data_IF_072010186029
#
_entry.id   IF_072010186029
#
_cell.length_a   1.000
_cell.length_b   1.000
_cell.length_c   1.000
_cell.angle_alpha   90.00
_cell.angle_beta   90.00
_cell.angle_gamma   90.00
#
_symmetry.space_group_name_H-M   'P 1'
#
loop_
_entity.id
_entity.type
_entity.pdbx_description
1 polymer ?
#
# COMPACT_ATOMS: atom_id res chain seq x y z
N UNK A 1 12.95 3.78 9.78
CA UNK A 1 12.43 2.01 9.74
C UNK A 1 11.08 2.10 8.64
N UNK A 2 11.56 1.61 7.47
CA UNK A 2 9.99 1.63 6.25
C UNK A 2 8.88 0.36 6.96
N UNK A 3 9.51 -0.31 7.62
CA UNK A 3 9.05 -1.90 8.07
C UNK A 3 7.50 -1.81 9.33
N UNK A 4 8.20 -0.76 10.01
CA UNK A 4 7.37 -0.69 11.23
C UNK A 4 6.01 0.19 11.31
N UNK A 5 5.72 0.54 9.98
CA UNK A 5 4.59 1.50 10.07
C UNK A 5 3.38 0.76 9.85
N UNK A 6 2.36 1.31 10.63
CA UNK A 6 1.11 0.27 10.64
C UNK A 6 0.46 0.61 9.45
N UNK A 7 -0.46 -0.67 9.06
CA UNK A 7 -0.85 -0.21 7.83
C UNK A 7 -2.64 -0.27 8.03
N UNK A 8 -2.56 -1.09 9.23
CA UNK A 8 -3.96 -0.93 9.98
C UNK A 8 -4.14 0.37 10.82
N UNK A 9 -5.48 0.69 10.89
CA UNK A 9 -5.70 1.71 12.40
C UNK A 9 -5.13 1.89 13.33
N UNK A 10 -4.20 2.71 13.87
CA UNK A 10 -4.19 2.69 15.09
C UNK A 10 -4.99 2.73 15.91
N UNK A 11 -5.40 2.34 17.07
CA UNK A 11 -6.27 2.46 18.35
C UNK A 11 -5.58 3.19 19.52
N UNK A 12 -6.54 3.48 20.26
CA UNK A 12 -5.77 4.73 21.24
C UNK A 12 -5.82 3.67 22.61
N UNK A 13 -6.83 3.02 22.45
CA UNK A 13 -7.27 1.74 23.46
C UNK A 13 -6.41 0.97 23.66
N UNK A 14 -5.64 0.45 24.92
CA UNK A 14 -4.61 0.00 25.57
C UNK A 14 -5.26 -1.33 25.11
N UNK A 15 -6.34 -1.74 25.42
CA UNK A 15 -7.09 -3.14 25.46
C UNK A 15 -6.98 -3.66 23.71
N UNK A 16 -7.56 -2.68 23.16
CA UNK A 16 -7.13 -3.10 21.50
C UNK A 16 -5.91 -3.37 20.97
N UNK A 17 -5.97 -4.68 19.99
CA UNK A 17 -5.33 -5.27 19.08
C UNK A 17 -3.81 -4.23 18.10
N UNK A 18 -2.98 -4.43 19.12
CA UNK A 18 -1.61 -3.40 18.46
C UNK A 18 -1.72 -3.55 16.78
N UNK A 19 -1.66 -1.85 15.94
CA UNK A 19 -1.54 -2.24 14.36
C UNK A 19 -0.96 -3.07 13.72
N UNK A 20 -1.13 -3.93 12.52
CA UNK A 20 -0.25 -4.55 11.54
C UNK A 20 0.54 -3.73 11.19
N UNK A 21 1.32 -4.55 10.89
CA UNK A 21 2.89 -3.66 10.00
C UNK A 21 3.60 -4.43 9.22
N UNK A 22 4.14 -4.00 7.87
CA UNK A 22 4.70 -5.02 7.13
C UNK A 22 5.72 -5.77 7.81
N UNK A 23 6.30 -5.94 9.09
CA UNK A 23 7.14 -6.78 9.31
C UNK A 23 6.13 -7.92 9.95
N UNK A 24 4.86 -7.88 10.41
CA UNK A 24 4.14 -9.03 10.62
C UNK A 24 4.35 -9.77 9.71
N UNK A 25 4.51 -9.36 8.29
CA UNK A 25 4.25 -10.16 6.86
C UNK A 25 5.56 -10.71 7.00
N UNK A 26 6.39 -10.40 6.70
CA UNK A 26 7.93 -10.29 6.59
C UNK A 26 8.63 -11.34 7.64
N UNK A 27 8.57 -11.05 9.09
CA UNK A 27 9.19 -11.53 9.68
C UNK A 27 7.86 -12.55 10.81
N UNK A 28 6.97 -11.99 10.79
CA UNK A 28 5.24 -12.71 11.98
C UNK A 28 5.33 -11.96 13.48
N UNK A 29 6.75 -11.03 13.36
CA UNK A 29 6.72 -10.24 14.74
C UNK A 29 6.80 -8.57 14.27
N UNK A 30 6.79 -7.97 15.37
CA UNK A 30 6.94 -6.29 15.25
C UNK A 30 8.49 -6.54 15.18
N UNK A 31 8.87 -5.93 14.24
CA UNK A 31 10.88 -5.36 14.46
C UNK A 31 11.19 -5.01 15.49
N UNK A 32 10.55 -4.01 16.37
CA UNK A 32 10.69 -3.33 17.56
C UNK A 32 10.44 -4.44 18.77
N UNK A 33 10.41 -5.19 18.32
CA UNK A 33 9.78 -6.50 19.80
C UNK A 33 11.18 -6.66 20.56
N UNK A 34 10.99 -6.70 21.98
CA UNK A 34 12.25 -6.94 22.45
C UNK A 34 12.43 -8.71 22.20
N UNK A 35 13.63 -9.30 22.22
CA UNK A 35 14.13 -10.68 21.96
C UNK A 35 13.72 -11.57 23.18
N UNK A 36 12.80 -12.72 23.13
CA UNK A 36 12.20 -13.48 23.59
C UNK A 36 13.13 -13.94 24.70
N UNK A 37 13.30 -13.41 25.78
CA UNK A 37 14.25 -13.86 26.47
C UNK A 37 14.33 -15.32 27.41
N UNK A 38 13.02 -15.72 27.10
CA UNK A 38 12.31 -16.88 27.98
C UNK A 38 12.42 -17.98 27.11
N UNK A 39 13.82 -18.61 26.76
CA UNK A 39 13.54 -20.36 26.32
C UNK A 39 13.30 -21.84 27.39
N UNK A 40 12.59 -21.98 27.46
CA UNK A 40 12.31 -23.45 28.54
C UNK A 40 13.26 -24.18 27.77
N UNK A 41 14.29 -24.86 29.23
CA UNK A 41 14.98 -25.95 29.34
C UNK A 41 14.38 -26.96 28.48
N UNK A 42 13.55 -27.17 28.43
CA UNK A 42 12.36 -27.79 27.87
C UNK A 42 12.13 -27.55 26.40
N UNK A 43 12.33 -26.88 25.54
CA UNK A 43 12.42 -26.09 24.03
C UNK A 43 13.61 -26.30 23.95
N UNK A 44 14.78 -26.38 24.38
CA UNK A 44 16.28 -26.83 23.76
C UNK A 44 16.39 -28.63 23.97
N UNK A 45 15.41 -29.10 24.45
CA UNK A 45 15.56 -30.95 24.72
C UNK A 45 15.21 -31.40 23.77
N UNK A 46 14.43 -30.78 22.50
CA UNK A 46 14.41 -31.28 21.21
C UNK A 46 13.33 -32.04 21.13
N UNK A 47 12.36 -32.70 22.24
CA UNK A 47 11.38 -33.84 22.57
C UNK A 47 10.38 -34.13 21.67
N UNK A 48 9.81 -34.86 20.46
CA UNK A 48 8.86 -34.42 19.71
C UNK A 48 7.54 -34.11 20.28
N UNK A 49 6.72 -34.11 21.54
CA UNK A 49 5.96 -33.43 22.04
C UNK A 49 6.10 -31.87 22.38
N UNK A 50 7.25 -31.29 22.97
CA UNK A 50 7.56 -29.64 22.41
C UNK A 50 7.92 -29.25 21.39
N UNK A 51 8.23 -29.95 20.20
CA UNK A 51 8.51 -29.44 18.72
C UNK A 51 6.89 -29.56 18.50
N UNK A 52 5.64 -30.68 18.68
CA UNK A 52 4.45 -30.68 18.02
C UNK A 52 3.89 -29.04 19.04
N UNK A 53 4.27 -28.89 20.22
CA UNK A 53 3.38 -27.92 21.06
C UNK A 53 3.59 -26.84 20.47
N UNK A 54 4.95 -26.59 19.94
CA UNK A 54 5.42 -25.32 19.35
C UNK A 54 4.79 -24.96 17.90
N UNK A 55 5.10 -26.02 17.22
CA UNK A 55 3.93 -25.87 15.56
C UNK A 55 2.49 -25.85 16.14
N UNK A 56 1.61 -26.08 17.04
CA UNK A 56 0.79 -25.72 17.41
C UNK A 56 0.59 -24.11 17.55
N UNK A 57 1.66 -23.97 18.62
CA UNK A 57 1.50 -22.93 19.12
C UNK A 57 2.12 -21.51 18.01
N UNK A 58 2.26 -22.46 16.62
CA UNK A 58 2.65 -21.60 15.63
C UNK A 58 1.45 -21.43 14.78
N UNK A 59 1.09 -22.41 14.23
CA UNK A 59 -0.39 -22.21 13.65
C UNK A 59 -1.24 -21.85 14.26
N UNK A 60 -1.25 -21.29 15.61
CA UNK A 60 -2.09 -20.64 16.23
C UNK A 60 -2.32 -19.51 16.16
N UNK A 61 -0.95 -18.79 15.82
CA UNK A 61 -0.61 -17.58 15.98
C UNK A 61 -0.95 -17.31 14.14
N UNK A 62 -0.39 -18.06 13.67
CA UNK A 62 -0.34 -17.35 11.68
C UNK A 62 -2.46 -17.68 11.89
N UNK A 63 -3.06 -18.52 12.51
CA UNK A 63 -4.63 -18.20 12.27
C UNK A 63 -5.06 -17.50 12.87
N UNK A 64 -4.21 -16.79 13.66
CA UNK A 64 -5.57 -15.08 14.69
C UNK A 64 -4.92 -13.89 13.37
N UNK A 65 -2.95 -14.15 13.10
CA UNK A 65 -2.90 -13.28 12.11
C UNK A 65 -3.75 -13.20 10.89
N UNK A 66 -4.24 -14.39 10.21
CA UNK A 66 -5.14 -14.56 9.23
C UNK A 66 -6.42 -14.53 9.30
N UNK A 67 -6.99 -14.48 10.36
CA UNK A 67 -8.10 -13.87 10.97
C UNK A 67 -8.35 -12.28 10.63
N UNK A 68 -7.34 -11.89 12.04
CA UNK A 68 -6.93 -10.46 11.63
C UNK A 68 -7.18 -9.60 10.40
N UNK A 69 -6.20 -10.32 9.89
CA UNK A 69 -5.99 -9.55 8.47
C UNK A 69 -7.05 -9.60 7.30
N UNK A 70 -7.92 -10.52 7.42
CA UNK A 70 -8.96 -10.46 6.47
C UNK A 70 -9.85 -9.52 7.37
N UNK A 71 -10.08 -9.44 8.57
CA UNK A 71 -11.14 -8.67 9.37
C UNK A 71 -11.09 -7.08 9.02
N UNK A 72 -9.49 -6.78 9.62
CA UNK A 72 -9.20 -5.66 10.18
C UNK A 72 -8.72 -5.01 8.24
N UNK A 73 -8.25 -5.41 8.13
CA UNK A 73 -7.12 -4.61 6.82
C UNK A 73 -7.95 -4.96 5.60
N UNK A 74 -8.34 -6.36 5.26
CA UNK A 74 -9.37 -5.94 3.83
C UNK A 74 -10.57 -5.29 3.87
N UNK A 75 -11.38 -5.29 5.22
CA UNK A 75 -12.36 -4.69 4.91
C UNK A 75 -11.80 -3.25 5.11
N UNK A 76 -10.61 -2.58 5.53
CA UNK A 76 -10.31 -0.99 5.23
C UNK A 76 -9.95 -1.19 3.62
N UNK A 77 -9.52 -1.64 3.31
CA UNK A 77 -8.95 -1.72 1.74
C UNK A 77 -10.45 -1.08 0.50
N UNK A 78 -11.53 -2.12 1.25
CA UNK A 78 -12.89 -1.84 0.67
C UNK A 78 -13.39 -0.51 1.27
N UNK A 79 -13.50 0.03 2.20
CA UNK A 79 -13.76 1.36 2.38
C UNK A 79 -12.52 2.70 2.18
N UNK A 80 -11.57 2.20 2.27
CA UNK A 80 -10.30 3.20 1.13
C UNK A 80 -10.73 3.33 -0.51
N UNK A 81 -11.41 2.20 -1.15
CA UNK A 81 -11.25 1.98 -2.54
C UNK A 81 -12.98 2.17 -2.73
N UNK A 82 -14.02 2.87 -1.57
CA UNK A 82 -15.28 3.44 -1.53
C UNK A 82 -14.80 5.17 -1.21
N UNK A 83 -13.94 6.13 -1.36
CA UNK A 83 -13.96 7.20 -1.98
C UNK A 83 -14.83 7.08 -3.32
N UNK A 84 -16.13 7.90 -2.82
CA UNK A 84 -16.36 8.14 -4.22
C UNK A 84 -15.40 9.30 -5.14
N UNK A 85 -15.28 8.67 -6.48
CA UNK A 85 -14.54 9.85 -7.32
C UNK A 85 -14.92 11.25 -6.66
N UNK A 86 -13.58 11.59 -6.12
CA UNK A 86 -13.93 12.76 -5.73
C UNK A 86 -13.80 13.74 -6.45
N UNK A 87 -15.02 15.02 -5.89
CA UNK A 87 -15.71 15.72 -6.59
C UNK A 87 -14.29 16.82 -6.82
N UNK A 88 -12.99 16.67 -6.43
CA UNK A 88 -11.76 16.55 -7.33
C UNK A 88 -12.15 16.53 -8.45
N UNK A 89 -12.51 17.98 -9.21
CA UNK A 89 -11.85 18.89 -10.59
C UNK A 89 -10.50 18.19 -10.55
N UNK A 90 -9.83 17.17 -10.74
CA UNK A 90 -8.17 16.94 -10.91
C UNK A 90 -8.11 17.43 -12.23
N UNK A 91 -8.16 18.90 -12.37
CA UNK A 91 -7.89 19.48 -13.41
C UNK A 91 -6.16 19.53 -13.88
N UNK A 92 -5.83 18.67 -14.33
CA UNK A 92 -4.14 18.95 -15.11
C UNK A 92 -3.92 19.76 -15.02
N UNK A 93 -2.58 20.81 -14.87
CA UNK A 93 -2.25 21.77 -14.81
C UNK A 93 -0.41 21.24 -15.26
N UNK A 94 -0.16 21.91 -16.39
CA UNK A 94 1.20 22.41 -16.67
C UNK A 94 2.16 21.94 -15.52
N UNK A 95 3.00 20.90 -15.47
CA UNK A 95 4.04 21.42 -14.91
C UNK A 95 3.54 19.74 -13.60
N UNK A 96 2.07 19.27 -13.55
CA UNK A 96 1.61 17.71 -12.73
C UNK A 96 3.07 16.58 -13.26
N UNK A 97 3.22 16.15 -12.20
CA UNK A 97 3.67 14.69 -12.05
C UNK A 97 2.29 13.81 -12.18
N UNK A 98 2.40 12.64 -13.43
CA UNK A 98 1.63 11.86 -14.23
C UNK A 98 2.05 10.06 -13.77
N UNK A 99 1.04 9.27 -13.66
CA UNK A 99 1.51 7.73 -13.89
C UNK A 99 1.03 8.13 -15.64
N UNK A 100 1.48 7.24 -16.61
CA UNK A 100 0.77 7.11 -17.77
C UNK A 100 0.77 5.55 -17.74
N UNK A 101 -0.83 5.41 -18.10
CA UNK A 101 -1.55 4.02 -17.93
C UNK A 101 -0.86 3.66 -19.50
N UNK A 102 -0.38 2.01 -19.78
CA UNK A 102 -0.10 1.60 -20.84
C UNK A 102 -0.95 0.14 -20.36
N UNK A 103 -1.74 -0.45 -21.33
CA UNK A 103 -2.17 -1.46 -20.85
C UNK A 103 -1.04 -3.31 -21.45
N UNK A 104 0.15 -3.00 -21.60
CA UNK A 104 1.22 -3.64 -22.10
C UNK A 104 1.82 -3.60 -21.15
N UNK A 105 1.75 -2.79 -19.68
CA UNK A 105 2.51 -3.48 -18.53
C UNK A 105 1.89 -3.33 -17.31
N UNK A 106 2.07 -3.87 -16.60
CA UNK A 106 1.47 -3.99 -15.76
C UNK A 106 1.62 -3.18 -14.67
N UNK A 107 0.06 -2.22 -13.28
CA UNK A 107 0.47 -1.07 -12.61
C UNK A 107 1.70 -0.33 -12.67
N UNK A 108 2.55 -1.21 -12.05
CA UNK A 108 3.88 -0.65 -11.03
C UNK A 108 5.09 -0.26 -12.25
N UNK A 109 4.79 -1.07 -13.38
CA UNK A 109 5.60 -0.44 -14.04
C UNK A 109 5.24 0.76 -15.32
N UNK A 110 3.70 1.23 -14.76
CA UNK A 110 3.82 2.35 -15.64
C UNK A 110 5.01 3.19 -15.68
N UNK A 111 5.21 3.95 -16.74
CA UNK A 111 6.04 5.07 -16.96
C UNK A 111 5.48 6.69 -16.27
N UNK A 112 6.69 7.16 -15.56
CA UNK A 112 6.17 8.64 -15.10
C UNK A 112 6.76 9.79 -15.70
N UNK A 113 5.39 10.54 -15.81
CA UNK A 113 6.16 12.11 -17.07
C UNK A 113 5.17 12.96 -16.12
N UNK A 114 6.00 14.40 -16.72
CA UNK A 114 5.60 15.45 -16.65
C UNK A 114 4.86 16.21 -18.02
N UNK A 115 3.52 17.09 -17.36
CA UNK A 115 2.83 17.62 -18.17
C UNK A 115 3.72 18.86 -18.80
N UNK A 116 3.51 18.69 -20.18
CA UNK A 116 4.07 20.51 -20.40
C UNK A 116 2.89 21.13 -21.14
N UNK A 117 2.25 20.81 -21.89
CA UNK A 117 1.24 21.23 -22.22
C UNK A 117 -0.24 20.44 -22.64
N UNK A 118 -1.96 20.88 -22.17
CA UNK A 118 -2.88 20.50 -21.72
C UNK A 118 -3.76 21.16 -22.95
N UNK A 119 -4.49 19.85 -23.58
CA UNK A 119 -5.57 20.18 -24.93
C UNK A 119 -6.56 20.42 -24.26
N UNK A 120 -7.52 21.47 -24.32
CA UNK A 120 -8.56 21.86 -23.71
C UNK A 120 -9.74 21.14 -25.34
N UNK A 121 -11.35 21.08 -24.85
CA UNK A 121 -12.38 20.95 -26.13
C UNK A 121 -13.08 22.14 -26.09
N UNK A 122 -14.35 22.28 -26.72
CA UNK A 122 -15.08 23.40 -27.02
C UNK A 122 -15.63 23.58 -25.53
N UNK A 123 -16.05 22.64 -24.89
CA UNK A 123 -16.38 23.05 -23.35
C UNK A 123 -15.71 23.51 -22.28
N UNK A 124 -14.11 23.75 -22.66
CA UNK A 124 -13.17 23.98 -21.59
C UNK A 124 -12.67 23.07 -20.95
N UNK A 125 -13.24 21.93 -20.93
CA UNK A 125 -12.44 20.90 -20.56
C UNK A 125 -11.21 20.15 -21.01
N UNK A 126 -10.14 20.03 -20.06
CA UNK A 126 -8.92 19.47 -21.05
C UNK A 126 -8.93 17.97 -21.10
N UNK A 127 -8.86 17.72 -22.31
CA UNK A 127 -8.92 15.94 -22.69
C UNK A 127 -7.93 15.33 -22.84
N UNK A 128 -6.52 15.59 -23.32
CA UNK A 128 -5.48 15.34 -23.91
C UNK A 128 -4.20 16.27 -22.59
N UNK A 129 -3.13 15.59 -22.78
CA UNK A 129 -2.27 16.32 -22.60
C UNK A 129 -0.80 15.76 -23.01
N UNK A 130 0.02 16.79 -23.23
CA UNK A 130 1.23 16.44 -23.51
C UNK A 130 2.24 15.83 -22.45
N UNK A 131 3.10 14.87 -22.54
CA UNK A 131 3.62 14.77 -20.71
C UNK A 131 4.88 14.09 -21.74
N UNK A 132 5.86 14.85 -20.86
CA UNK A 132 7.62 14.44 -20.89
C UNK A 132 8.05 13.49 -20.77
N UNK A 133 7.89 12.44 -20.79
CA UNK A 133 8.82 10.94 -20.34
C UNK A 133 10.46 11.43 -20.40
N UNK A 134 11.47 10.12 -19.83
CA UNK A 134 12.56 10.32 -19.53
C UNK A 134 13.20 10.48 -21.18
N UNK A 135 12.22 9.84 -22.06
CA UNK A 135 12.77 9.31 -23.75
C UNK A 135 12.27 10.17 -24.51
N UNK A 136 10.69 10.43 -24.84
CA UNK A 136 10.13 10.92 -25.35
C UNK A 136 8.74 11.74 -24.96
N UNK A 137 8.74 12.98 -25.69
CA UNK A 137 7.27 13.87 -25.29
C UNK A 137 6.04 12.67 -26.22
N UNK A 138 5.18 12.89 -25.28
CA UNK A 138 3.60 11.61 -25.78
C UNK A 138 2.33 12.64 -25.45
N UNK A 139 1.86 12.41 -26.47
CA UNK A 139 0.29 12.93 -25.99
C UNK A 139 -0.40 11.79 -25.62
N UNK A 140 -1.18 12.07 -24.52
CA UNK A 140 -2.19 10.86 -23.91
C UNK A 140 -3.27 11.71 -24.10
N UNK A 141 -4.08 11.31 -23.80
CA UNK A 141 -5.52 11.64 -23.38
C UNK A 141 -5.71 11.37 -21.36
N UNK A 142 -6.36 12.34 -21.19
CA UNK A 142 -6.43 12.28 -19.67
C UNK A 142 -6.90 11.28 -18.77
N UNK A 143 -7.70 10.32 -19.50
CA UNK A 143 -7.97 8.94 -18.74
C UNK A 143 -7.00 8.07 -19.34
N UNK A 144 -5.68 7.90 -19.45
CA UNK A 144 -4.87 7.42 -19.01
C UNK A 144 -3.77 8.38 -18.28
N UNK A 145 -3.99 9.42 -17.83
CA UNK A 145 -3.33 10.06 -17.11
C UNK A 145 -3.50 9.96 -15.72
N UNK A 146 -2.76 9.57 -14.41
CA UNK A 146 -3.06 9.22 -13.01
C UNK A 146 -2.14 10.46 -12.41
N UNK A 147 -2.92 11.86 -11.63
CA UNK A 147 -1.91 12.78 -10.90
C UNK A 147 -0.81 11.89 -10.19
N UNK A 148 0.21 12.19 -9.94
CA UNK A 148 0.67 11.46 -8.42
C UNK A 148 1.15 12.75 -7.81
N UNK A 149 1.44 14.04 -8.30
CA UNK A 149 1.93 14.98 -7.54
C UNK A 149 1.42 16.11 -8.22
N UNK A 150 0.31 17.41 -7.58
CA UNK A 150 0.10 18.18 -7.85
C UNK A 150 0.94 19.12 -7.18
N UNK A 151 1.65 19.98 -8.77
CA UNK A 151 2.65 21.93 -8.84
C UNK A 151 0.85 22.62 -7.72
N UNK A 152 1.78 22.84 -6.79
CA UNK A 152 0.96 23.96 -5.98
C UNK A 152 1.42 25.07 -6.31
N UNK A 153 0.90 26.58 -6.28
CA UNK A 153 1.69 27.54 -6.50
C UNK A 153 1.03 28.01 -4.80
#
# INVERSE_FOLDING_TARGET
MINSRPITYIYDDPFEPSPLTPAHFLIGKRLLSLPVTRVSREDLTGSRLSLLKRYRHQQNLLNQFWNRWRKHYLLSLRSMNICPPSKVTCQFKVDDVVLIHDDRFPRNLWSMGKIIETYTGRDGKIRSCLVKTKNNAIRRPVQYCCIILKYNY
#
